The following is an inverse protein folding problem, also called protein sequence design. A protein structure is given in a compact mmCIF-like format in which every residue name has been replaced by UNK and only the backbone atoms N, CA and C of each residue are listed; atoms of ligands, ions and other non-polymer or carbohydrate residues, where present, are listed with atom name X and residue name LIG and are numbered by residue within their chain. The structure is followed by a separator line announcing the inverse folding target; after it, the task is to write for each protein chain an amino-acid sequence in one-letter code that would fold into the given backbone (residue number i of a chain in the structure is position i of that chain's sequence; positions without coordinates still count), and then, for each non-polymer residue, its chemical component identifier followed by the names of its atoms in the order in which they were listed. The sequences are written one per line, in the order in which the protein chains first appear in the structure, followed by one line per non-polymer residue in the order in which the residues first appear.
data_IF_823025317916
#
_entry.id   IF_823025317916
#
_cell.length_a   1.000
_cell.length_b   1.000
_cell.length_c   1.000
_cell.angle_alpha   90.00
_cell.angle_beta   90.00
_cell.angle_gamma   90.00
#
_symmetry.space_group_name_H-M   'P 1'
#
loop_
_entity.id
_entity.type
_entity.pdbx_description
1 polymer ?
#
# COMPACT_ATOMS: atom_id res chain seq x y z
N UNK A 1 14.99 -11.03 -8.16
CA UNK A 1 15.20 -9.55 -7.67
C UNK A 1 13.86 -9.19 -6.76
N UNK A 2 14.29 -8.64 -5.30
CA UNK A 2 12.54 -8.52 -4.17
C UNK A 2 13.16 -6.81 -4.01
N UNK A 3 12.20 -6.38 -4.04
CA UNK A 3 11.68 -5.02 -3.32
C UNK A 3 11.35 -4.68 -2.47
N UNK A 4 12.38 -4.06 -1.50
CA UNK A 4 12.46 -4.35 0.18
C UNK A 4 11.70 -2.64 0.35
N UNK A 5 10.97 -2.02 1.47
CA UNK A 5 10.52 -0.79 1.68
C UNK A 5 10.59 -1.13 3.04
N UNK A 6 11.59 0.39 3.72
CA UNK A 6 11.65 -0.53 5.31
C UNK A 6 10.63 0.82 6.35
N UNK A 7 9.81 0.38 6.74
CA UNK A 7 8.60 1.19 7.02
C UNK A 7 8.80 0.80 9.20
N UNK A 8 8.80 2.26 9.58
CA UNK A 8 8.44 1.82 11.10
C UNK A 8 7.06 1.09 11.74
N UNK A 9 5.65 1.29 10.84
CA UNK A 9 5.07 0.17 11.11
C UNK A 9 4.78 -1.13 10.15
N UNK A 10 4.66 -1.85 10.93
CA UNK A 10 3.99 -3.28 10.54
C UNK A 10 2.76 -3.71 9.19
N UNK A 11 2.45 -2.72 8.40
CA UNK A 11 2.49 -2.37 7.23
C UNK A 11 2.32 -3.45 6.25
N UNK A 12 1.64 -4.40 5.86
CA UNK A 12 1.56 -5.12 4.57
C UNK A 12 0.43 -4.17 3.31
N UNK A 13 1.16 -4.74 2.40
CA UNK A 13 0.81 -4.45 0.72
C UNK A 13 -0.92 -4.66 0.94
N UNK A 14 -1.46 -3.50 0.36
CA UNK A 14 -3.28 -3.47 0.80
C UNK A 14 -3.98 -3.06 -0.90
N UNK A 15 -4.59 -4.19 -1.52
CA UNK A 15 -5.21 -4.36 -2.17
C UNK A 15 -6.35 -3.21 -2.39
N UNK A 16 -6.88 -2.47 -1.80
CA UNK A 16 -7.86 -1.51 -1.32
C UNK A 16 -6.94 -0.09 -1.46
N UNK A 17 -5.78 -0.44 -0.46
CA UNK A 17 -4.71 1.02 -0.78
C UNK A 17 -4.03 1.11 -2.07
N UNK A 18 -4.22 0.30 -3.37
CA UNK A 18 -3.71 0.40 -4.46
C UNK A 18 -5.00 1.05 -5.01
N UNK A 19 -6.46 0.29 -4.67
CA UNK A 19 -7.17 0.66 -5.78
C UNK A 19 -7.56 2.25 -5.64
N UNK A 20 -7.54 2.63 -4.73
CA UNK A 20 -8.01 4.19 -3.96
C UNK A 20 -6.32 5.16 -4.18
N UNK A 21 -5.01 4.58 -4.99
CA UNK A 21 -4.46 5.31 -4.97
C UNK A 21 -3.37 6.09 -3.69
N UNK A 22 -3.70 4.82 -2.99
CA UNK A 22 -2.58 5.03 -1.56
C UNK A 22 -1.60 4.38 -1.30
N UNK A 23 -1.57 3.52 -2.30
CA UNK A 23 -0.29 1.82 -2.23
C UNK A 23 0.03 2.12 -3.51
N UNK A 24 0.60 3.38 -4.27
CA UNK A 24 1.20 3.36 -5.57
C UNK A 24 3.08 3.15 -5.33
N UNK A 25 3.90 3.25 -4.15
CA UNK A 25 5.02 3.50 -4.22
C UNK A 25 5.84 2.30 -4.32
N UNK A 26 5.64 0.74 -4.01
CA UNK A 26 6.36 0.09 -4.77
C UNK A 26 6.00 -0.38 -5.89
N UNK A 27 4.43 -0.57 -6.36
CA UNK A 27 4.91 -0.89 -7.76
C UNK A 27 5.33 0.03 -8.92
N UNK A 28 5.39 1.54 -8.16
CA UNK A 28 5.96 2.50 -9.18
C UNK A 28 7.35 2.34 -9.07
N UNK A 29 8.21 1.71 -7.98
CA UNK A 29 9.44 1.51 -7.86
C UNK A 29 9.80 0.12 -9.05
N UNK A 30 8.84 -0.49 -8.51
CA UNK A 30 9.30 -1.70 -9.95
C UNK A 30 9.10 -1.27 -11.33
N UNK A 31 8.44 -0.33 -11.50
CA UNK A 31 7.93 0.08 -13.16
C UNK A 31 9.11 0.79 -13.40
N UNK A 32 10.03 1.83 -12.25
CA UNK A 32 10.98 2.62 -12.51
C UNK A 32 12.15 1.32 -13.17
N UNK A 33 12.53 0.64 -11.79
CA UNK A 33 13.55 0.20 -11.93
C UNK A 33 13.42 -1.40 -13.21
N UNK A 34 12.85 -1.82 -13.45
CA UNK A 34 12.63 -2.26 -14.44
C UNK A 34 12.66 -2.03 -16.23
N UNK A 35 12.31 -0.49 -16.10
CA UNK A 35 12.71 0.20 -17.21
C UNK A 35 13.79 0.34 -17.23
N UNK A 36 14.69 1.03 -16.58
CA UNK A 36 16.20 1.50 -16.17
C UNK A 36 16.90 0.15 -16.15
N UNK A 37 16.13 -0.81 -15.90
CA UNK A 37 17.28 -2.09 -16.56
C UNK A 37 16.82 -3.59 -16.89
N UNK A 38 16.44 -3.11 -18.24
CA UNK A 38 15.59 -4.17 -18.92
C UNK A 38 16.29 -5.73 -18.96
N UNK A 39 15.54 -6.27 -19.03
CA UNK A 39 15.51 -7.83 -18.76
C UNK A 39 15.79 -8.45 -17.40
N UNK A 40 15.81 -7.14 -16.07
CA UNK A 40 15.68 -7.90 -14.91
C UNK A 40 14.58 -7.79 -14.71
N UNK A 41 13.82 -8.83 -13.67
CA UNK A 41 12.68 -8.93 -13.45
C UNK A 41 12.63 -8.98 -11.46
N UNK A 42 11.47 -8.16 -11.13
CA UNK A 42 11.47 -8.33 -9.75
C UNK A 42 9.99 -9.14 -9.41
N UNK A 43 10.61 -9.87 -8.49
CA UNK A 43 9.74 -11.05 -8.26
C UNK A 43 8.82 -11.16 -6.83
N UNK A 44 8.89 -9.56 -6.04
CA UNK A 44 8.20 -9.85 -4.85
C UNK A 44 8.13 -8.32 -4.78
N UNK A 45 7.23 -7.86 -3.88
CA UNK A 45 7.21 -6.12 -3.53
C UNK A 45 6.72 -6.69 -2.26
N UNK A 46 7.92 -6.29 -1.33
CA UNK A 46 7.38 -6.37 0.39
C UNK A 46 7.97 -5.00 1.36
N UNK A 47 6.40 -4.96 2.06
CA UNK A 47 7.27 -4.02 3.29
C UNK A 47 7.83 -4.46 4.53
N UNK A 48 9.11 -4.13 4.61
CA UNK A 48 9.49 -4.59 6.38
C UNK A 48 9.85 -3.45 7.18
N UNK A 49 8.87 -3.82 8.18
CA UNK A 49 8.50 -3.36 9.53
C UNK A 49 7.93 -4.12 10.53
N UNK A 50 8.28 -3.64 12.01
CA UNK A 50 7.95 -4.65 13.07
C UNK A 50 7.88 -3.22 13.82
N UNK A 51 7.29 -3.44 15.28
CA UNK A 51 6.66 -3.17 16.04
C UNK A 51 7.86 -3.54 17.15
N UNK A 52 8.85 -3.59 17.41
CA UNK A 52 9.69 -3.43 18.75
C UNK A 52 9.53 -2.94 19.67
N UNK A 53 8.31 -3.90 20.59
CA UNK A 53 8.24 -3.54 21.92
C UNK A 53 9.71 -3.09 22.79
N UNK A 54 9.93 -1.40 22.65
CA UNK A 54 10.97 -1.76 23.63
C UNK A 54 10.63 -1.89 24.96
N UNK A 55 10.82 -2.94 25.34
CA UNK A 55 10.52 -3.10 27.03
C UNK A 55 11.90 -3.36 27.45
N UNK A 56 12.53 -1.54 27.67
CA UNK A 56 13.82 -1.69 28.08
C UNK A 56 14.09 -2.06 29.94
N UNK A 57 14.01 -3.67 29.71
CA UNK A 57 14.14 -4.15 31.15
C UNK A 57 15.95 -4.62 30.93
N UNK A 58 16.53 -3.20 31.73
CA UNK A 58 18.44 -3.47 31.96
C UNK A 58 18.68 -4.87 32.42
N UNK A 59 17.86 -5.75 33.24
CA UNK A 59 18.20 -6.80 33.54
C UNK A 59 17.73 -8.22 32.49
N UNK A 60 17.14 -7.88 31.21
CA UNK A 60 17.02 -8.60 29.98
C UNK A 60 18.30 -8.14 28.86
N UNK A 61 19.02 -8.52 29.23
CA UNK A 61 20.13 -8.84 28.28
C UNK A 61 19.92 -10.41 27.48
N UNK A 62 18.64 -10.26 26.48
CA UNK A 62 18.75 -12.27 25.98
C UNK A 62 19.36 -11.92 24.74
N UNK A 63 19.90 -13.09 24.17
CA UNK A 63 20.78 -13.69 23.16
C UNK A 63 19.50 -13.42 21.91
N UNK A 64 19.66 -12.98 20.90
CA UNK A 64 19.24 -12.91 20.08
C UNK A 64 18.08 -14.20 19.72
N UNK A 65 16.87 -14.56 18.89
CA UNK A 65 15.84 -15.08 19.11
C UNK A 65 16.44 -16.35 18.14
N UNK A 66 15.75 -17.77 18.40
CA UNK A 66 16.04 -18.64 18.11
C UNK A 66 15.99 -18.45 16.54
N UNK A 67 16.17 -19.17 15.34
CA UNK A 67 16.06 -19.22 13.93
C UNK A 67 14.23 -19.22 13.91
N UNK A 68 13.59 -19.91 14.61
CA UNK A 68 12.28 -20.45 14.50
C UNK A 68 11.71 -18.76 15.27
N UNK A 69 11.82 -18.20 16.24
CA UNK A 69 11.10 -17.19 16.19
C UNK A 69 11.13 -15.72 15.69
N UNK A 70 11.90 -15.80 14.72
CA UNK A 70 12.10 -15.09 13.32
C UNK A 70 10.73 -14.31 12.88
N UNK A 71 10.31 -14.01 13.72
CA UNK A 71 8.35 -13.13 12.89
C UNK A 71 8.75 -12.26 11.74
N UNK A 72 10.61 -11.69 11.90
CA UNK A 72 10.22 -10.90 10.74
C UNK A 72 10.21 -10.89 9.37
N UNK A 73 10.97 -12.26 9.51
CA UNK A 73 11.00 -13.46 7.99
C UNK A 73 10.04 -13.98 8.02
N UNK A 74 9.04 -14.52 8.70
CA UNK A 74 7.53 -15.43 8.74
C UNK A 74 6.48 -14.33 7.41
N UNK A 75 6.71 -12.60 8.45
CA UNK A 75 5.85 -11.95 7.88
C UNK A 75 6.18 -11.09 6.46
N UNK A 76 7.43 -11.62 6.04
CA UNK A 76 8.12 -11.50 4.70
C UNK A 76 7.42 -12.43 3.56
N UNK A 77 7.83 -13.46 4.52
CA UNK A 77 7.16 -15.07 3.19
C UNK A 77 6.10 -14.70 3.11
N UNK A 78 4.59 -14.46 4.32
CA UNK A 78 3.66 -14.61 3.90
C UNK A 78 2.94 -13.48 2.56
N UNK A 79 4.15 -12.58 2.59
CA UNK A 79 3.57 -11.19 1.73
C UNK A 79 4.11 -11.68 0.56
N UNK A 80 5.27 -12.72 0.34
CA UNK A 80 5.41 -13.29 -1.34
C UNK A 80 4.59 -13.76 -1.44
N UNK A 81 4.18 -14.87 -0.74
CA UNK A 81 2.97 -15.70 -0.97
C UNK A 81 1.62 -14.88 -1.88
N UNK A 82 1.53 -13.86 -1.20
CA UNK A 82 0.56 -12.95 -2.30
C UNK A 82 0.97 -12.64 -3.89
N UNK A 83 1.59 -12.68 -4.38
CA UNK A 83 2.60 -12.77 -5.70
C UNK A 83 2.55 -14.13 -6.03
N UNK A 84 1.43 -14.22 -7.48
CA UNK A 84 1.75 -14.84 -8.78
C UNK A 84 2.52 -14.21 -9.88
N UNK A 85 2.91 -14.96 -10.91
CA UNK A 85 3.72 -14.70 -12.09
C UNK A 85 3.07 -13.36 -12.34
N UNK A 86 1.57 -13.30 -12.90
CA UNK A 86 1.58 -12.01 -13.29
C UNK A 86 0.95 -10.55 -12.84
N UNK A 87 0.58 -10.77 -11.60
CA UNK A 87 0.14 -10.21 -10.10
C UNK A 87 1.05 -9.03 -10.33
N UNK A 88 2.24 -8.95 -10.50
CA UNK A 88 3.07 -8.26 -9.94
C UNK A 88 3.32 -7.16 -11.48
N UNK A 89 3.12 -7.85 -12.79
CA UNK A 89 2.93 -6.48 -13.53
C UNK A 89 1.41 -5.78 -13.55
N UNK A 90 0.53 -6.67 -13.60
CA UNK A 90 -0.37 -5.90 -13.42
C UNK A 90 -0.81 -4.16 -12.59
N UNK A 91 -0.50 -5.33 -11.44
CA UNK A 91 -0.26 -3.89 -10.13
C UNK A 91 0.67 -2.45 -10.63
N UNK A 92 1.85 -2.70 -11.12
CA UNK A 92 2.50 -2.17 -11.76
C UNK A 92 1.50 -1.12 -12.60
N UNK A 93 1.35 -1.69 -13.93
CA UNK A 93 0.44 -1.51 -14.66
C UNK A 93 -0.80 -0.31 -14.28
N UNK A 94 -1.39 -0.99 -13.05
CA UNK A 94 -2.40 -0.52 -12.69
C UNK A 94 -1.85 0.79 -11.81
N UNK A 95 -0.98 0.92 -11.22
CA UNK A 95 -0.17 2.13 -9.84
C UNK A 95 0.07 2.90 -11.09
N UNK A 96 0.74 2.67 -12.43
CA UNK A 96 1.15 3.69 -13.30
C UNK A 96 0.11 4.54 -13.88
N UNK A 97 -1.26 3.54 -14.42
CA UNK A 97 -2.50 4.36 -15.01
C UNK A 97 -2.82 5.20 -13.87
N UNK A 98 -2.95 4.83 -12.09
CA UNK A 98 -3.56 5.62 -11.38
C UNK A 98 -2.74 7.18 -11.37
N UNK A 99 -1.44 7.29 -11.34
CA UNK A 99 -0.30 8.32 -11.07
C UNK A 99 -0.45 8.68 -12.50
N UNK A 100 -0.84 8.46 -13.45
CA UNK A 100 -1.41 9.52 -15.15
C UNK A 100 -2.42 10.24 -14.63
N UNK A 101 -3.56 9.23 -14.41
CA UNK A 101 -5.14 9.99 -14.26
C UNK A 101 -4.60 11.08 -12.76
N UNK A 102 -4.15 10.44 -12.05
CA UNK A 102 -4.01 11.94 -10.85
C UNK A 102 -3.58 12.93 -11.40
N UNK A 103 -1.96 12.99 -12.37
CA UNK A 103 -1.50 13.97 -12.64
C UNK A 103 -2.09 14.53 -13.83
N UNK A 104 -2.96 14.10 -14.28
CA UNK A 104 -4.27 14.88 -15.83
C UNK A 104 -4.65 15.49 -14.80
N UNK A 105 -5.38 15.15 -13.97
CA UNK A 105 -6.73 15.88 -12.89
C UNK A 105 -5.87 17.05 -12.31
N UNK A 106 -4.44 16.42 -11.69
CA UNK A 106 -3.91 18.29 -11.16
C UNK A 106 -3.50 19.23 -12.12
N UNK A 107 -3.00 18.58 -13.70
CA UNK A 107 -2.63 19.83 -14.65
C UNK A 107 -4.25 20.19 -14.92
N UNK A 108 -4.70 19.83 -15.49
CA UNK A 108 -6.54 20.51 -15.76
C UNK A 108 -7.14 21.08 -14.10
N UNK A 109 -5.87 21.45 -13.36
CA UNK A 109 -6.76 22.17 -12.20
C UNK A 109 -7.97 21.01 -11.39
N UNK A 110 -8.08 19.62 -11.75
CA UNK A 110 -8.97 19.62 -10.86
C UNK A 110 -8.65 18.86 -9.85
N UNK A 111 -8.80 18.95 -8.64
CA UNK A 111 -8.50 18.63 -7.37
C UNK A 111 -9.26 18.62 -6.15
N UNK A 112 -10.49 17.94 -6.17
CA UNK A 112 -11.67 17.95 -5.17
C UNK A 112 -11.14 17.75 -4.11
N UNK A 113 -11.65 18.25 -2.98
CA UNK A 113 -11.24 17.32 -1.86
C UNK A 113 -12.52 16.16 -0.91
N UNK A 114 -11.17 14.94 -1.96
CA UNK A 114 -12.00 13.59 -1.90
C UNK A 114 -11.01 12.78 -0.57
N UNK A 115 -10.74 13.13 0.39
CA UNK A 115 -10.13 12.00 1.18
C UNK A 115 -10.64 10.22 0.76
N UNK A 116 -9.57 9.21 0.79
CA UNK A 116 -10.06 8.22 0.84
C UNK A 116 -10.19 7.32 1.98
N UNK A 117 -12.01 7.76 2.17
CA UNK A 117 -12.15 6.99 3.45
C UNK A 117 -12.61 5.81 3.17
N UNK A 118 -12.01 5.00 4.03
CA UNK A 118 -13.25 3.57 4.00
C UNK A 118 -13.33 2.75 5.60
N UNK A 119 -14.42 2.65 5.62
CA UNK A 119 -14.51 1.77 6.98
C UNK A 119 -13.57 1.48 7.48
N UNK A 120 -13.75 1.51 9.24
CA UNK A 120 -12.65 0.66 9.63
C UNK A 120 -11.36 1.22 9.56
N UNK A 121 -11.08 2.28 8.55
CA UNK A 121 -9.55 1.86 8.46
C UNK A 121 -9.28 3.71 8.80
N UNK A 122 -7.93 4.25 9.08
CA UNK A 122 -7.33 5.45 9.71
C UNK A 122 -8.41 6.33 8.47
N UNK A 123 -8.44 7.61 9.36
CA UNK A 123 -8.99 8.75 8.70
C UNK A 123 -8.28 9.61 8.29
N UNK A 124 -7.86 9.70 6.97
CA UNK A 124 -6.99 10.47 6.64
C UNK A 124 -6.91 11.85 6.57
N UNK A 125 -8.29 12.52 7.13
CA UNK A 125 -8.34 13.58 7.88
C UNK A 125 -8.07 14.06 8.76
N UNK A 126 -7.25 13.13 9.84
CA UNK A 126 -6.93 13.25 11.09
C UNK A 126 -5.38 13.14 11.03
N UNK A 127 -4.58 13.43 9.87
CA UNK A 127 -3.46 13.88 9.86
C UNK A 127 -3.15 14.51 8.79
N UNK A 128 -4.13 15.22 8.07
CA UNK A 128 -4.14 16.32 7.16
C UNK A 128 -4.58 18.04 7.59
N UNK A 129 -3.07 18.79 7.89
CA UNK A 129 -3.16 20.09 7.54
C UNK A 129 -3.71 20.84 7.14
N UNK A 130 -4.96 20.51 6.18
CA UNK A 130 -5.49 21.22 5.21
C UNK A 130 -7.06 21.14 5.68
N UNK A 131 -7.68 20.39 6.70
CA UNK A 131 -8.61 20.13 7.03
C UNK A 131 -9.44 21.02 7.12
N UNK A 132 -9.42 22.16 8.24
CA UNK A 132 -9.99 23.64 8.25
C UNK A 132 -10.53 24.26 6.88
N UNK A 133 -9.88 24.19 5.91
CA UNK A 133 -9.85 24.83 4.73
C UNK A 133 -10.25 24.04 3.31
N UNK A 134 -10.43 22.72 3.60
CA UNK A 134 -10.72 21.93 2.64
C UNK A 134 -11.99 22.06 2.35
N UNK A 135 -12.79 22.13 2.81
CA UNK A 135 -14.35 21.76 2.61
C UNK A 135 -15.23 20.68 2.88
N UNK A 136 -14.22 19.44 3.21
CA UNK A 136 -15.02 18.72 3.16
C UNK A 136 -15.69 18.43 4.62
N UNK A 137 -16.77 17.33 4.15
CA UNK A 137 -17.95 17.42 5.28
C UNK A 137 -18.55 15.90 5.23
N UNK A 138 -18.04 15.05 6.38
CA UNK A 138 -18.66 13.33 6.22
C UNK A 138 -20.08 12.93 6.32
N UNK A 139 -20.83 14.77 6.62
CA UNK A 139 -22.40 14.21 6.76
C UNK A 139 -22.75 14.22 5.67
N UNK A 140 -22.13 14.64 4.27
CA UNK A 140 -22.95 14.42 3.17
C UNK A 140 -23.14 12.86 2.35
N UNK A 141 -24.30 12.50 1.91
CA UNK A 141 -23.96 11.17 1.25
C UNK A 141 -22.88 11.05 0.56
N UNK A 142 -22.42 11.66 -0.38
CA UNK A 142 -21.38 11.78 -1.15
C UNK A 142 -20.23 11.57 -0.77
N UNK A 143 -19.60 11.45 0.75
CA UNK A 143 -18.35 11.59 1.14
C UNK A 143 -18.34 10.06 2.46
N UNK A 144 -19.61 9.40 2.50
CA UNK A 144 -19.66 8.05 2.96
C UNK A 144 -17.95 7.67 2.97
N UNK A 145 -17.92 6.59 3.41
CA UNK A 145 -17.04 6.14 3.82
C UNK A 145 -17.26 4.75 2.82
N UNK A 146 -16.26 4.39 1.90
CA UNK A 146 -16.16 2.94 1.46
C UNK A 146 -16.20 2.01 2.12
N UNK A 147 -16.92 1.19 1.26
CA UNK A 147 -16.67 -0.61 1.92
C UNK A 147 -15.34 -1.05 2.03
N UNK A 148 -15.38 -1.81 3.57
CA UNK A 148 -13.80 -2.40 3.97
C UNK A 148 -13.95 -3.78 4.06
N UNK A 149 -14.86 -4.36 3.17
CA UNK A 149 -14.92 -6.16 3.79
C UNK A 149 -14.24 -6.64 2.16
N UNK A 150 -14.61 -8.32 2.59
CA UNK A 150 -13.79 -9.14 1.96
C UNK A 150 -14.27 -9.15 0.99
N UNK A 151 -15.50 -8.99 0.33
CA UNK A 151 -16.22 -8.83 -0.85
C UNK A 151 -15.75 -7.18 -1.99
N UNK A 152 -15.61 -6.18 -1.01
CA UNK A 152 -15.45 -5.20 -1.79
C UNK A 152 -13.37 -5.28 -1.83
N UNK A 153 -12.92 -6.00 -1.27
CA UNK A 153 -11.29 -6.56 -1.39
C UNK A 153 -11.17 -7.66 -2.74
N UNK A 154 -12.21 -8.28 -2.83
CA UNK A 154 -12.36 -9.60 -4.26
C UNK A 154 -12.15 -8.35 -5.32
N UNK A 155 -13.29 -7.68 -5.10
CA UNK A 155 -13.53 -7.04 -6.69
C UNK A 155 -12.52 -5.63 -7.12
N UNK A 156 -12.14 -5.16 -6.02
CA UNK A 156 -10.79 -4.25 -6.19
C UNK A 156 -9.71 -4.85 -6.77
N UNK A 157 -9.50 -5.88 -6.05
CA UNK A 157 -8.19 -7.14 -6.79
C UNK A 157 -8.75 -7.73 -8.13
N UNK A 158 -9.59 -8.52 -8.23
CA UNK A 158 -10.21 -8.35 -9.58
C UNK A 158 -10.21 -7.24 -10.64
N UNK A 159 -10.64 -5.98 -10.26
CA UNK A 159 -10.33 -4.87 -11.19
C UNK A 159 -9.37 -4.11 -11.30
N UNK A 160 -8.27 -4.48 -10.40
CA UNK A 160 -6.98 -4.14 -10.52
C UNK A 160 -6.06 -4.87 -11.50
N UNK A 161 -6.41 -6.55 -11.73
CA UNK A 161 -5.31 -7.68 -12.47
C UNK A 161 -6.16 -7.54 -13.67
N UNK A 162 -7.87 -7.24 -13.71
CA UNK A 162 -8.47 -7.19 -15.38
C UNK A 162 -7.94 -5.62 -16.16
N UNK A 163 -7.77 -4.82 -15.33
CA UNK A 163 -7.52 -3.50 -15.39
C UNK A 163 -5.45 -3.28 -16.45
N UNK A 164 -4.61 -4.00 -15.48
CA UNK A 164 -3.57 -4.06 -15.52
C UNK A 164 -3.27 -5.35 -16.88
N UNK A 165 -4.21 -6.06 -17.44
CA UNK A 165 -4.19 -6.74 -18.58
C UNK A 165 -3.87 -5.22 -19.93
#
# INVERSE_FOLDING_TARGET
IRLIDYKRSSREFSWLGLYDGTDLQLPLYKRAYETAFPGSLIEGLLFAGWQTSNHYQLSSFRPPPSPDENTGLKSLEKQMAVWKEDHLQKVARFAEKKAVESLESILSGHFPAKPAMRENSQNPCAYCPWYAACGYDSRLARNQAKAADKEENSRAREAILEAGG
#
